data_IF_315130977973
#
_entry.id   IF_315130977973
#
_cell.length_a   1.000
_cell.length_b   1.000
_cell.length_c   1.000
_cell.angle_alpha   90.00
_cell.angle_beta   90.00
_cell.angle_gamma   90.00
#
_symmetry.space_group_name_H-M   'P 1'
#
loop_
_entity.id
_entity.type
_entity.pdbx_description
1 polymer ?
#
# COMPACT_ATOMS: atom_id res chain seq x y z
N UNK A 1 11.07 -5.89 -36.06
CA UNK A 1 10.00 -6.76 -35.58
C UNK A 1 9.01 -6.38 -34.60
N UNK A 2 7.69 -6.86 -34.88
CA UNK A 2 6.89 -6.16 -33.76
C UNK A 2 6.81 -6.72 -32.79
N UNK A 3 6.95 -6.65 -31.28
CA UNK A 3 6.52 -7.59 -30.46
C UNK A 3 4.91 -6.76 -30.00
N UNK A 4 4.74 -8.36 -30.08
CA UNK A 4 2.81 -8.46 -29.66
C UNK A 4 2.95 -8.02 -27.65
N UNK A 5 1.96 -6.42 -27.60
CA UNK A 5 1.74 -6.28 -26.95
C UNK A 5 0.60 -6.25 -26.12
N UNK A 6 0.60 -7.41 -25.98
CA UNK A 6 -0.98 -8.04 -25.20
C UNK A 6 -0.34 -8.53 -23.94
N UNK A 7 0.20 -7.31 -22.65
CA UNK A 7 -0.80 -7.46 -21.51
C UNK A 7 -1.98 -6.54 -21.03
N UNK A 8 -2.80 -7.59 -20.60
CA UNK A 8 -4.06 -7.79 -20.78
C UNK A 8 -4.13 -6.45 -19.43
N UNK A 9 -5.32 -5.91 -20.18
CA UNK A 9 -5.73 -4.38 -19.52
C UNK A 9 -6.18 -4.69 -18.25
N UNK A 10 -6.28 -5.94 -17.75
CA UNK A 10 -7.29 -6.14 -16.89
C UNK A 10 -6.56 -6.76 -15.20
N UNK A 11 -6.78 -6.53 -14.00
CA UNK A 11 -5.77 -7.33 -13.39
C UNK A 11 -6.75 -8.96 -12.96
N UNK A 12 -5.51 -9.98 -13.47
CA UNK A 12 -6.23 -11.12 -12.88
C UNK A 12 -6.09 -11.42 -11.58
N UNK A 13 -5.79 -10.96 -10.62
CA UNK A 13 -5.53 -11.13 -9.22
C UNK A 13 -3.98 -11.99 -8.91
N UNK A 14 -3.69 -12.31 -7.79
CA UNK A 14 -2.73 -13.16 -7.66
C UNK A 14 -2.93 -13.88 -6.38
N UNK A 15 -1.84 -15.23 -6.44
CA UNK A 15 -2.69 -15.80 -5.32
C UNK A 15 -2.34 -15.88 -3.98
N UNK A 16 -0.98 -14.95 -3.65
CA UNK A 16 -0.53 -14.57 -2.74
C UNK A 16 -0.15 -12.82 -2.66
N UNK A 17 -0.11 -12.23 -1.94
CA UNK A 17 0.67 -11.02 -1.72
C UNK A 17 1.03 -10.43 -0.37
N UNK A 18 1.76 -9.66 -0.50
CA UNK A 18 2.35 -8.99 0.51
C UNK A 18 2.61 -7.57 0.87
N UNK A 19 1.94 -7.03 1.72
CA UNK A 19 1.64 -5.65 1.92
C UNK A 19 1.86 -5.04 3.60
N UNK A 20 3.02 -4.26 3.51
CA UNK A 20 3.78 -3.58 4.37
C UNK A 20 3.30 -1.97 4.45
N UNK A 21 2.87 -1.58 5.55
CA UNK A 21 2.83 0.19 5.68
C UNK A 21 3.10 1.08 6.90
N UNK A 22 3.56 1.73 6.85
CA UNK A 22 3.99 2.75 8.07
C UNK A 22 3.07 4.05 7.56
N UNK A 23 2.68 4.55 8.66
CA UNK A 23 1.63 5.56 8.88
C UNK A 23 1.78 6.29 10.08
N UNK A 24 1.99 7.98 9.73
CA UNK A 24 1.96 8.68 10.46
C UNK A 24 1.25 9.90 10.51
N UNK A 25 0.08 9.80 11.92
CA UNK A 25 -0.48 11.08 12.02
C UNK A 25 0.10 11.93 12.90
N UNK A 26 -0.54 13.17 12.32
CA UNK A 26 0.46 14.74 12.85
C UNK A 26 -0.70 15.27 13.30
N UNK A 27 -1.00 16.44 14.65
CA UNK A 27 -2.12 17.48 14.71
C UNK A 27 -1.17 18.59 13.55
N UNK A 28 -1.97 19.30 12.94
CA UNK A 28 -1.54 20.59 12.53
C UNK A 28 -0.66 21.49 13.13
N UNK A 29 0.45 22.11 12.88
CA UNK A 29 1.53 22.40 13.59
C UNK A 29 1.51 24.43 14.04
N UNK A 30 0.69 24.36 12.77
CA UNK A 30 0.59 25.91 13.11
C UNK A 30 -1.18 26.45 13.03
N UNK A 31 -2.26 25.78 13.04
CA UNK A 31 -3.31 26.61 12.97
C UNK A 31 -4.20 25.83 14.21
N UNK A 32 -4.35 26.85 15.52
CA UNK A 32 -5.59 26.40 16.56
C UNK A 32 -5.09 25.49 16.86
N UNK A 33 -4.25 25.50 18.25
CA UNK A 33 -3.43 24.82 19.51
C UNK A 33 -4.28 25.13 20.50
N UNK A 34 -5.82 25.80 20.49
CA UNK A 34 -6.81 26.11 21.31
C UNK A 34 -8.07 25.08 21.72
N UNK A 35 -7.92 24.99 22.96
CA UNK A 35 -9.28 23.96 23.03
C UNK A 35 -10.29 24.24 22.54
N UNK A 36 -10.65 23.62 21.39
CA UNK A 36 -12.21 24.25 20.94
C UNK A 36 -12.92 24.50 19.33
N UNK A 37 -11.32 24.89 18.64
CA UNK A 37 -11.07 24.66 17.15
C UNK A 37 -11.72 23.97 16.52
N UNK A 38 -11.25 24.49 15.02
CA UNK A 38 -12.31 23.32 14.28
C UNK A 38 -10.89 23.08 13.28
N UNK A 39 -9.68 23.66 14.35
CA UNK A 39 -8.30 22.77 13.51
C UNK A 39 -7.99 21.50 13.87
N UNK A 40 -9.02 20.94 15.15
CA UNK A 40 -8.75 19.70 15.33
C UNK A 40 -9.13 18.36 14.93
N UNK A 41 -9.96 18.85 14.45
CA UNK A 41 -10.76 17.96 13.26
C UNK A 41 -9.69 17.33 11.84
N UNK A 42 -8.94 18.53 11.82
CA UNK A 42 -7.62 18.06 10.65
C UNK A 42 -6.48 17.36 11.63
N UNK A 43 -6.25 16.50 10.43
CA UNK A 43 -4.60 15.31 10.90
C UNK A 43 -3.60 15.36 9.85
N UNK A 44 -2.51 15.92 9.79
CA UNK A 44 -1.86 15.48 8.99
C UNK A 44 -1.24 13.95 8.53
N UNK A 45 -1.37 13.25 7.36
CA UNK A 45 -1.27 11.97 7.35
C UNK A 45 -0.02 11.84 6.45
N UNK A 46 1.24 11.25 7.03
CA UNK A 46 2.06 10.63 6.18
C UNK A 46 1.40 9.46 6.08
N UNK A 47 1.79 8.57 5.06
CA UNK A 47 2.11 7.03 4.68
C UNK A 47 2.98 6.96 3.89
N UNK A 48 3.99 5.49 4.02
CA UNK A 48 4.82 4.82 3.29
C UNK A 48 4.18 3.53 3.03
N UNK A 49 3.77 2.91 1.59
CA UNK A 49 2.99 1.77 1.64
C UNK A 49 4.45 1.16 0.93
N UNK A 50 4.85 -0.17 0.90
CA UNK A 50 5.74 -1.21 0.52
C UNK A 50 4.79 -2.99 -0.11
N UNK A 51 4.86 -3.22 -1.08
CA UNK A 51 4.11 -4.55 -1.20
C UNK A 51 4.84 -5.45 -2.46
N UNK A 52 4.34 -6.35 -2.50
CA UNK A 52 4.33 -7.42 -4.24
C UNK A 52 3.49 -8.24 -3.94
N UNK A 53 3.01 -8.93 -5.40
CA UNK A 53 2.43 -9.89 -5.61
C UNK A 53 3.49 -11.13 -6.01
N UNK A 54 2.89 -12.57 -4.91
CA UNK A 54 3.49 -13.94 -5.20
C UNK A 54 2.79 -14.56 -6.10
N UNK A 55 3.62 -15.17 -6.80
CA UNK A 55 2.88 -16.46 -7.90
C UNK A 55 3.15 -17.44 -7.60
N UNK A 56 1.98 -18.38 -7.27
CA UNK A 56 1.87 -19.61 -6.81
C UNK A 56 2.85 -19.94 -5.29
N UNK A 57 2.64 -19.28 -4.42
CA UNK A 57 3.53 -19.80 -2.83
C UNK A 57 2.76 -20.71 -2.73
N UNK A 58 1.70 -21.39 -2.74
CA UNK A 58 1.03 -22.85 -2.18
C UNK A 58 2.17 -23.71 -2.93
N UNK A 59 1.55 -23.67 -4.40
CA UNK A 59 2.38 -24.75 -5.13
C UNK A 59 3.90 -25.13 -4.67
N UNK A 60 4.84 -23.93 -4.58
CA UNK A 60 5.95 -23.96 -4.22
C UNK A 60 6.39 -24.66 -2.81
N UNK A 61 5.34 -24.23 -2.41
CA UNK A 61 5.30 -24.47 -0.70
C UNK A 61 4.93 -26.06 -0.99
N UNK A 62 3.90 -26.65 -1.12
CA UNK A 62 4.11 -27.73 -1.31
C UNK A 62 4.76 -28.97 -2.06
N UNK A 63 5.70 -28.50 -3.09
CA UNK A 63 6.90 -28.79 -4.04
C UNK A 63 7.88 -29.10 -2.73
N UNK A 64 7.86 -27.74 -1.53
CA UNK A 64 8.91 -27.77 -1.06
C UNK A 64 8.72 -28.78 0.41
N UNK A 65 7.22 -29.44 0.31
CA UNK A 65 6.99 -30.69 1.32
C UNK A 65 7.65 -31.52 1.43
N UNK A 66 7.76 -32.34 0.13
CA UNK A 66 8.77 -33.36 0.46
C UNK A 66 10.30 -33.36 0.61
N UNK A 67 10.83 -31.88 1.08
CA UNK A 67 12.12 -32.01 1.45
C UNK A 67 11.97 -31.04 2.79
N UNK A 68 11.69 -31.90 4.05
CA UNK A 68 11.82 -31.63 5.57
C UNK A 68 13.15 -31.45 6.24
N UNK A 69 13.32 -30.79 5.29
CA UNK A 69 14.83 -29.59 6.17
C UNK A 69 14.81 -28.27 5.60
N UNK A 70 14.97 -27.69 6.71
CA UNK A 70 15.70 -25.58 6.02
C UNK A 70 14.53 -24.62 6.25
N UNK A 71 14.25 -24.19 7.39
CA UNK A 71 13.70 -22.74 7.56
C UNK A 71 14.41 -21.51 7.01
N UNK A 72 15.75 -22.09 7.11
CA UNK A 72 16.89 -21.03 6.72
C UNK A 72 16.21 -20.95 5.17
N UNK A 73 15.75 -22.08 4.25
CA UNK A 73 15.42 -22.11 2.69
C UNK A 73 14.11 -20.86 2.39
N UNK A 74 12.98 -20.97 3.53
CA UNK A 74 12.36 -20.34 3.22
C UNK A 74 12.49 -18.89 3.45
N UNK A 75 13.06 -19.01 4.19
CA UNK A 75 13.59 -17.35 4.67
C UNK A 75 14.13 -16.78 4.03
N UNK A 76 15.62 -17.44 3.14
CA UNK A 76 16.27 -17.20 1.97
C UNK A 76 15.57 -16.58 0.70
N UNK A 77 14.27 -17.41 0.10
CA UNK A 77 13.15 -17.19 -0.31
C UNK A 77 12.21 -16.06 -0.09
N UNK A 78 11.81 -16.03 0.78
CA UNK A 78 11.13 -15.08 1.34
C UNK A 78 12.01 -13.60 1.23
N UNK A 79 13.80 -13.54 1.69
CA UNK A 79 14.17 -12.22 1.52
C UNK A 79 14.44 -11.85 0.42
N UNK A 80 14.30 -13.21 -0.78
CA UNK A 80 14.90 -12.93 -1.89
C UNK A 80 13.55 -12.19 -2.95
N UNK A 81 12.14 -12.64 -2.28
CA UNK A 81 11.04 -12.25 -2.45
C UNK A 81 10.83 -10.40 -2.23
N UNK A 82 11.24 -10.41 -1.02
CA UNK A 82 11.55 -8.98 -0.25
C UNK A 82 12.29 -8.12 -0.71
N UNK A 83 13.67 -8.75 -1.46
CA UNK A 83 14.15 -7.71 -2.17
C UNK A 83 13.81 -7.91 -3.90
N UNK A 84 12.98 -8.50 -4.32
CA UNK A 84 13.17 -8.50 -5.86
C UNK A 84 11.58 -7.29 -5.55
N UNK A 85 12.52 -6.36 -6.61
CA UNK A 85 12.05 -5.06 -6.63
C UNK A 85 10.07 -4.69 -6.63
N UNK A 86 9.69 -4.36 -4.80
CA UNK A 86 8.90 -4.43 -4.47
C UNK A 86 8.52 -2.84 -4.77
N UNK A 87 6.81 -3.00 -4.82
CA UNK A 87 6.27 -1.65 -5.43
C UNK A 87 6.28 -0.92 -4.63
N UNK A 88 6.73 0.39 -4.07
CA UNK A 88 6.50 1.62 -2.93
C UNK A 88 5.58 2.31 -3.47
N UNK A 89 5.03 3.20 -2.39
CA UNK A 89 4.15 4.19 -2.45
C UNK A 89 4.59 5.11 -1.13
N UNK A 90 4.71 6.25 -1.48
CA UNK A 90 4.95 7.35 -0.42
C UNK A 90 3.90 7.97 -0.99
N UNK A 91 3.54 8.42 -0.12
CA UNK A 91 2.34 9.63 -0.06
C UNK A 91 2.10 10.51 1.33
N UNK A 92 1.32 11.58 0.83
CA UNK A 92 1.50 13.04 2.08
C UNK A 92 0.06 12.75 2.23
N UNK A 93 -1.32 13.03 3.23
CA UNK A 93 -2.15 13.99 2.70
C UNK A 93 -3.21 14.38 4.15
N UNK A 94 -4.02 15.35 4.08
CA UNK A 94 -4.79 15.15 5.48
C UNK A 94 -6.10 14.63 4.92
N UNK A 95 -6.61 14.51 6.75
CA UNK A 95 -7.42 13.57 6.85
C UNK A 95 -8.39 14.79 8.22
N UNK A 96 -9.62 14.69 7.47
CA UNK A 96 -10.90 15.67 8.19
C UNK A 96 -11.72 14.90 8.83
N UNK A 97 -12.14 15.09 10.02
CA UNK A 97 -13.36 13.89 10.90
C UNK A 97 -14.20 14.69 10.90
N UNK A 98 -15.46 14.96 10.26
CA UNK A 98 -16.58 15.85 10.58
C UNK A 98 -17.56 15.10 11.64
N UNK A 99 -17.38 14.87 12.71
CA UNK A 99 -18.88 14.72 13.80
C UNK A 99 -18.65 13.86 14.12
N UNK A 100 -17.53 12.90 14.01
CA UNK A 100 -17.71 11.62 14.23
C UNK A 100 -18.11 10.31 13.23
N UNK A 101 -18.79 10.77 12.28
CA UNK A 101 -19.33 9.56 11.40
C UNK A 101 -18.77 10.05 9.73
N UNK A 102 -18.01 10.84 9.31
CA UNK A 102 -17.58 11.08 8.64
C UNK A 102 -16.27 11.62 8.10
N UNK A 103 -15.57 10.85 7.53
CA UNK A 103 -14.03 10.61 7.38
C UNK A 103 -13.43 10.99 6.26
N UNK A 104 -13.19 12.61 5.87
CA UNK A 104 -12.64 12.42 4.04
C UNK A 104 -11.01 12.20 4.18
N UNK A 105 -9.81 11.88 3.27
CA UNK A 105 -9.07 11.83 3.33
C UNK A 105 -8.47 12.48 2.00
N UNK A 106 -7.60 13.58 1.82
CA UNK A 106 -6.87 13.72 0.78
C UNK A 106 -5.65 13.59 0.97
N UNK A 107 -5.58 12.44 -0.38
CA UNK A 107 -3.88 11.79 0.34
C UNK A 107 -3.11 12.18 -1.61
N UNK A 108 -2.48 13.01 -1.14
CA UNK A 108 -1.14 13.11 -2.59
C UNK A 108 0.04 11.45 -2.78
N UNK A 109 -0.27 11.02 -3.41
CA UNK A 109 0.40 9.76 -3.81
C UNK A 109 1.29 10.13 -4.97
N UNK A 110 2.66 9.78 -4.20
CA UNK A 110 3.79 9.47 -5.11
C UNK A 110 4.18 7.97 -5.19
N UNK A 111 4.24 7.65 -6.51
CA UNK A 111 4.45 5.87 -6.64
C UNK A 111 6.14 6.27 -6.68
N UNK A 112 6.73 5.54 -5.91
CA UNK A 112 8.74 4.99 -6.31
C UNK A 112 8.93 4.38 -6.96
N UNK A 113 8.58 3.31 -6.77
CA UNK A 113 8.62 1.85 -7.57
C UNK A 113 7.48 1.23 -7.98
N UNK A 114 7.42 1.04 -9.54
CA UNK A 114 6.57 0.11 -9.95
C UNK A 114 6.65 -0.78 -10.98
N UNK A 115 5.99 -1.48 -11.35
CA UNK A 115 6.29 -2.83 -12.09
C UNK A 115 5.53 -2.62 -13.63
N UNK A 116 6.41 -3.43 -14.82
CA UNK A 116 5.38 -3.23 -15.96
C UNK A 116 4.37 -4.05 -15.62
N UNK A 117 3.62 -3.38 -16.24
CA UNK A 117 2.29 -3.69 -16.33
C UNK A 117 0.93 -2.88 -15.11
N UNK A 118 2.04 -2.31 -14.38
CA UNK A 118 1.36 -1.99 -13.39
C UNK A 118 -0.10 0.00 -13.98
N UNK A 119 -1.27 -0.23 -13.23
CA UNK A 119 -1.78 1.22 -13.48
C UNK A 119 -1.50 2.19 -12.34
N UNK A 120 -0.86 3.06 -13.05
CA UNK A 120 0.41 4.30 -12.03
C UNK A 120 -0.69 5.19 -12.07
N UNK A 121 -1.31 5.43 -11.05
CA UNK A 121 -1.86 6.63 -10.98
C UNK A 121 -1.45 7.75 -10.06
N UNK A 122 -0.33 8.58 -10.37
CA UNK A 122 -0.10 10.05 -9.66
C UNK A 122 -0.53 10.55 -9.49
N UNK A 123 -0.81 11.42 -8.53
CA UNK A 123 -1.34 12.49 -7.83
C UNK A 123 -2.58 12.45 -7.10
N UNK A 124 -3.57 13.09 -6.68
CA UNK A 124 -4.27 13.37 -5.31
C UNK A 124 -5.70 12.33 -5.51
N UNK A 125 -5.22 11.53 -4.69
CA UNK A 125 -6.36 10.50 -4.49
C UNK A 125 -7.14 11.28 -3.35
N UNK A 126 -8.64 11.17 -3.34
CA UNK A 126 -9.55 11.42 -2.79
C UNK A 126 -10.69 10.52 -2.02
N UNK A 127 -10.70 9.92 -0.85
CA UNK A 127 -11.39 9.37 -0.17
C UNK A 127 -12.51 9.79 0.92
N UNK A 128 -13.65 8.80 1.05
CA UNK A 128 -14.42 9.37 1.63
C UNK A 128 -15.01 7.91 2.43
N UNK A 129 -15.04 8.25 4.03
CA UNK A 129 -15.14 6.69 4.62
C UNK A 129 -16.36 6.89 5.87
N UNK A 130 -17.58 6.58 5.54
CA UNK A 130 -18.64 6.62 6.76
C UNK A 130 -18.36 5.35 7.42
N UNK A 131 -18.21 5.90 8.69
CA UNK A 131 -18.90 4.85 9.68
C UNK A 131 -20.36 4.27 9.49
N UNK A 132 -20.74 3.11 9.51
CA UNK A 132 -22.43 2.99 9.87
C UNK A 132 -22.15 2.38 11.10
N UNK A 133 -23.11 3.10 11.64
CA UNK A 133 -23.40 2.09 13.03
C UNK A 133 -24.42 1.43 12.66
#
# INVERSE_FOLDING_TARGET
>A
MPVSNSSPSSPIGADAFWLAGAHLYTPLPYWGAEDGSFSGQFRLHGFFLAGSTLERPIQKLIDSHSTYTTANELRRYLLSEFKGKPRTVLGMGVVFRFAGILRMELNYCLPLTCQPGDQIKPGFAFGFGMYYM
#
